data_IF_470314808005
#
_entry.id   IF_470314808005
#
_cell.length_a   1.000
_cell.length_b   1.000
_cell.length_c   1.000
_cell.angle_alpha   90.00
_cell.angle_beta   90.00
_cell.angle_gamma   90.00
#
_symmetry.space_group_name_H-M   'P 1'
#
loop_
_entity.id
_entity.type
_entity.pdbx_description
1 polymer ?
#
# COMPACT_ATOMS: atom_id res chain seq x y z
N UNK A 1 -12.80 20.39 13.40
CA UNK A 1 -14.65 20.18 13.56
C UNK A 1 -14.71 18.86 14.85
N UNK A 2 -13.53 18.17 15.17
CA UNK A 2 -13.68 17.31 16.42
C UNK A 2 -14.05 18.32 17.59
N UNK A 3 -12.96 18.48 18.23
CA UNK A 3 -12.32 19.67 19.00
C UNK A 3 -13.19 20.79 19.23
N UNK A 4 -14.29 21.52 18.03
CA UNK A 4 -15.20 22.18 18.28
C UNK A 4 -16.70 21.45 19.09
N UNK A 5 -16.31 20.17 18.47
CA UNK A 5 -17.85 19.51 18.90
C UNK A 5 -17.71 18.63 20.64
N UNK A 6 -16.56 18.22 21.15
CA UNK A 6 -16.06 18.17 22.41
C UNK A 6 -16.49 19.37 23.38
N UNK A 7 -16.00 20.45 22.95
CA UNK A 7 -16.32 21.74 24.16
C UNK A 7 -17.56 22.26 23.83
N UNK A 8 -18.62 21.90 22.68
CA UNK A 8 -19.94 22.40 23.02
C UNK A 8 -20.47 21.51 23.66
N UNK A 9 -20.21 19.75 23.94
CA UNK A 9 -20.95 18.97 24.56
C UNK A 9 -20.36 19.06 26.35
N UNK A 10 -19.38 20.19 26.85
CA UNK A 10 -18.55 20.13 27.82
C UNK A 10 -19.90 21.31 28.65
N UNK A 11 -20.39 22.06 27.69
CA UNK A 11 -21.39 23.47 27.96
C UNK A 11 -22.83 22.79 28.40
N UNK A 12 -23.17 21.64 28.31
CA UNK A 12 -24.07 21.16 28.34
C UNK A 12 -25.46 21.50 28.14
N UNK A 13 -25.33 22.22 27.18
CA UNK A 13 -26.53 22.79 26.55
C UNK A 13 -27.05 22.10 25.01
N UNK A 14 -25.55 21.08 25.16
CA UNK A 14 -25.70 20.15 23.35
C UNK A 14 -25.52 18.61 24.15
N UNK A 15 -26.52 17.84 23.56
CA UNK A 15 -26.55 16.71 23.73
C UNK A 15 -26.17 16.60 22.62
N UNK A 16 -24.87 15.12 22.61
CA UNK A 16 -24.67 14.13 21.69
C UNK A 16 -25.47 12.99 21.83
N UNK A 17 -26.31 12.61 21.28
CA UNK A 17 -27.06 11.40 20.66
C UNK A 17 -26.38 10.00 20.73
N UNK A 18 -24.92 10.10 20.21
CA UNK A 18 -23.91 9.10 20.62
C UNK A 18 -22.73 9.85 20.55
N UNK A 19 -22.05 9.29 21.56
CA UNK A 19 -20.28 9.62 21.58
C UNK A 19 -20.36 8.24 21.60
N UNK A 20 -19.61 8.14 20.43
CA UNK A 20 -19.15 6.06 20.30
C UNK A 20 -17.82 6.57 21.27
N UNK A 21 -17.52 5.48 22.15
CA UNK A 21 -16.52 4.93 23.23
C UNK A 21 -15.64 4.89 22.26
N UNK A 22 -13.90 5.07 22.43
CA UNK A 22 -12.93 4.64 22.14
C UNK A 22 -13.24 3.18 21.38
N UNK A 23 -13.28 1.72 22.76
CA UNK A 23 -13.98 0.81 22.70
C UNK A 23 -14.51 0.70 21.56
N UNK A 24 -15.73 1.31 21.00
CA UNK A 24 -16.59 1.00 19.97
C UNK A 24 -15.79 0.88 18.54
N UNK A 25 -14.79 1.93 18.29
CA UNK A 25 -14.40 2.25 17.35
C UNK A 25 -13.24 1.17 16.93
N UNK A 26 -13.26 0.10 18.49
CA UNK A 26 -11.94 -0.56 18.52
C UNK A 26 -12.57 -2.32 17.81
N UNK A 27 -13.90 -1.98 18.65
CA UNK A 27 -15.05 -3.39 18.25
C UNK A 27 -15.01 -3.62 16.74
N UNK A 28 -15.47 -1.64 16.34
CA UNK A 28 -16.12 -1.43 14.52
C UNK A 28 -14.66 -2.05 13.72
N UNK A 29 -13.45 -1.77 14.08
CA UNK A 29 -12.40 -1.79 13.33
C UNK A 29 -11.75 -3.33 13.18
N UNK A 30 -12.22 -4.13 14.64
CA UNK A 30 -11.87 -5.57 14.86
C UNK A 30 -12.64 -6.73 14.12
N UNK A 31 -14.11 -6.21 13.83
CA UNK A 31 -15.30 -7.51 13.22
C UNK A 31 -13.98 -8.37 12.63
N UNK A 32 -13.41 -7.89 11.53
CA UNK A 32 -12.72 -8.88 10.63
C UNK A 32 -11.63 -9.87 11.32
N UNK A 33 -11.04 -9.55 12.41
CA UNK A 33 -9.82 -9.85 13.41
C UNK A 33 -10.24 -11.10 14.07
N UNK A 34 -10.10 -11.93 13.67
CA UNK A 34 -10.53 -13.34 14.13
C UNK A 34 -9.60 -13.50 16.03
N UNK A 35 -8.15 -12.97 15.97
CA UNK A 35 -7.88 -12.92 16.99
C UNK A 35 -7.82 -11.86 18.27
N UNK A 36 -8.45 -10.39 17.52
CA UNK A 36 -9.14 -9.34 18.15
C UNK A 36 -11.24 -10.19 18.67
N UNK A 37 -10.90 -10.59 18.17
CA UNK A 37 -12.73 -11.32 18.24
C UNK A 37 -12.64 -12.16 19.53
N UNK A 38 -12.00 -13.10 19.54
CA UNK A 38 -11.17 -14.59 20.67
C UNK A 38 -10.34 -13.77 21.63
N UNK A 39 -9.73 -12.83 21.98
CA UNK A 39 -8.57 -12.47 22.61
C UNK A 39 -9.30 -11.37 23.26
N UNK A 40 -8.86 -10.58 22.66
CA UNK A 40 -8.99 -8.89 22.73
C UNK A 40 -10.32 -8.04 23.36
N UNK A 41 -11.19 -8.83 22.34
CA UNK A 41 -12.22 -7.76 22.22
C UNK A 41 -13.38 -7.88 23.99
N UNK A 42 -13.01 -9.36 24.85
CA UNK A 42 -13.64 -10.09 26.30
C UNK A 42 -12.90 -8.56 27.13
N UNK A 43 -11.48 -8.30 26.99
CA UNK A 43 -10.62 -7.73 27.67
C UNK A 43 -11.74 -6.63 27.64
N UNK A 44 -11.70 -6.22 26.47
CA UNK A 44 -11.83 -4.60 25.86
C UNK A 44 -13.03 -3.83 26.75
N UNK A 45 -14.30 -5.41 26.29
CA UNK A 45 -15.59 -5.34 26.90
C UNK A 45 -15.78 -4.77 28.19
N UNK A 46 -14.54 -5.52 29.18
CA UNK A 46 -14.76 -5.35 30.37
C UNK A 46 -14.33 -3.57 30.84
N UNK A 47 -13.13 -3.38 29.78
CA UNK A 47 -12.70 -2.17 30.20
C UNK A 47 -14.30 -0.87 29.83
N UNK A 48 -14.99 -1.37 28.81
CA UNK A 48 -16.12 -0.77 28.42
C UNK A 48 -16.97 -0.13 29.51
N UNK A 49 -16.52 -0.61 31.05
CA UNK A 49 -17.57 -0.30 32.06
C UNK A 49 -17.04 0.80 32.77
N UNK A 50 -15.98 1.69 31.98
CA UNK A 50 -15.39 2.96 32.76
C UNK A 50 -16.12 4.03 31.83
N UNK A 51 -16.81 5.14 32.47
CA UNK A 51 -16.89 6.10 32.06
C UNK A 51 -16.10 7.00 30.91
N UNK A 52 -16.77 7.88 30.30
CA UNK A 52 -15.60 8.44 29.28
C UNK A 52 -14.56 9.89 30.45
N UNK A 53 -14.94 9.74 31.18
CA UNK A 53 -14.04 10.21 31.70
C UNK A 53 -12.99 10.09 31.89
N UNK A 54 -12.46 9.05 32.31
CA UNK A 54 -11.03 8.10 32.28
C UNK A 54 -10.42 7.76 30.99
N UNK A 55 -11.54 7.78 29.93
CA UNK A 55 -11.26 7.69 28.70
C UNK A 55 -10.13 8.76 27.90
N UNK A 56 -8.92 8.68 27.16
CA UNK A 56 -8.62 9.85 26.45
C UNK A 56 -9.49 10.40 25.45
N UNK A 57 -9.63 11.40 25.30
CA UNK A 57 -10.08 12.22 24.11
C UNK A 57 -9.94 11.93 22.97
N UNK A 58 -10.84 11.25 21.80
CA UNK A 58 -10.49 10.91 20.56
C UNK A 58 -9.62 11.69 19.59
N UNK A 59 -9.89 13.45 19.91
CA UNK A 59 -9.17 13.72 19.23
C UNK A 59 -7.44 14.26 19.94
N UNK A 60 -7.05 14.12 21.46
CA UNK A 60 -6.27 13.27 21.69
C UNK A 60 -5.24 12.49 21.03
N UNK A 61 -5.96 11.78 20.62
CA UNK A 61 -5.74 10.04 20.02
C UNK A 61 -5.27 10.36 18.66
N UNK A 62 -6.16 10.87 18.04
CA UNK A 62 -5.94 11.20 16.27
C UNK A 62 -4.47 12.26 16.48
N UNK A 63 -4.70 12.96 17.42
CA UNK A 63 -3.57 13.89 17.23
C UNK A 63 -1.77 12.93 17.70
N UNK A 64 -2.00 11.84 18.57
CA UNK A 64 -1.30 11.25 19.08
C UNK A 64 -0.68 10.12 18.35
N UNK A 65 -1.63 9.94 17.06
CA UNK A 65 -1.26 8.74 16.00
C UNK A 65 -1.06 10.07 14.87
N UNK A 66 -1.28 10.86 14.77
CA UNK A 66 -0.52 11.98 13.75
C UNK A 66 0.71 12.43 13.62
N UNK A 67 1.25 12.76 14.91
CA UNK A 67 2.42 12.46 15.80
C UNK A 67 3.47 11.52 15.62
N UNK A 68 2.87 10.08 15.03
CA UNK A 68 4.21 9.12 14.79
C UNK A 68 4.36 9.47 13.64
N UNK A 69 6.46 9.54 13.64
CA UNK A 69 7.13 9.38 12.76
C UNK A 69 7.49 8.45 12.70
N UNK A 70 5.87 7.66 11.31
CA UNK A 70 6.55 6.20 10.58
C UNK A 70 7.51 6.30 9.88
N UNK A 71 8.90 6.47 10.57
CA UNK A 71 9.81 5.80 9.49
C UNK A 71 9.56 4.19 8.98
N UNK A 72 9.10 4.64 7.26
CA UNK A 72 8.76 3.21 6.80
C UNK A 72 10.32 3.14 6.27
N UNK A 73 10.62 2.00 6.85
CA UNK A 73 11.43 1.17 6.64
C UNK A 73 11.67 0.22 5.53
N UNK A 74 12.01 0.17 4.50
CA UNK A 74 12.42 -0.90 3.40
C UNK A 74 12.70 -2.48 4.07
N UNK A 75 12.21 -3.48 4.01
CA UNK A 75 12.75 -4.55 4.39
C UNK A 75 14.06 -5.10 3.59
N UNK A 76 14.13 -4.60 3.15
CA UNK A 76 15.34 -5.20 1.86
C UNK A 76 15.88 -3.89 1.18
N UNK A 77 17.15 -3.68 0.97
CA UNK A 77 17.96 -2.68 -0.29
C UNK A 77 16.96 -3.00 -1.87
N UNK A 78 16.29 -3.78 -2.02
CA UNK A 78 16.09 -4.26 -3.57
C UNK A 78 14.46 -3.29 -3.26
N UNK A 79 13.55 -3.51 -2.41
CA UNK A 79 12.71 -3.04 -1.79
C UNK A 79 12.72 -1.71 -2.15
N UNK A 80 13.48 -1.41 -1.13
CA UNK A 80 14.18 0.50 -1.12
C UNK A 80 14.74 0.88 -2.75
N UNK A 81 15.48 0.26 -3.60
CA UNK A 81 15.76 0.40 -4.52
C UNK A 81 14.43 1.15 -5.72
N UNK A 82 13.74 -0.42 -5.34
CA UNK A 82 12.51 -0.10 -6.38
C UNK A 82 11.63 1.11 -5.91
N UNK A 83 11.07 1.07 -4.60
CA UNK A 83 10.10 2.48 -4.21
C UNK A 83 11.20 4.00 -4.33
N UNK A 84 12.10 3.84 -3.64
CA UNK A 84 12.93 5.26 -4.01
C UNK A 84 13.36 5.24 -5.66
N UNK A 85 13.30 4.05 -6.29
CA UNK A 85 13.53 4.36 -7.54
C UNK A 85 12.18 5.17 -8.54
N UNK A 86 10.90 5.74 -7.73
CA UNK A 86 9.79 6.49 -8.11
C UNK A 86 9.98 7.27 -9.04
N UNK A 87 10.46 7.88 -9.58
CA UNK A 87 10.82 8.06 -10.79
C UNK A 87 11.93 7.50 -11.72
N UNK A 88 12.18 6.24 -12.08
CA UNK A 88 12.80 5.73 -13.43
C UNK A 88 11.97 5.78 -14.21
N UNK A 89 12.78 6.59 -15.08
CA UNK A 89 12.30 6.70 -16.64
C UNK A 89 11.25 5.60 -17.01
N UNK A 90 10.07 5.24 -17.57
CA UNK A 90 9.79 4.21 -17.70
C UNK A 90 10.27 3.04 -18.47
N UNK A 91 11.55 3.62 -19.25
CA UNK A 91 12.57 2.62 -19.59
C UNK A 91 13.46 1.99 -18.80
N UNK A 92 13.86 2.58 -17.31
CA UNK A 92 14.59 2.01 -16.41
C UNK A 92 13.51 0.93 -15.90
N UNK A 93 11.95 0.74 -15.83
CA UNK A 93 11.32 -0.22 -15.35
C UNK A 93 11.17 -1.57 -16.84
N UNK A 94 10.88 -0.80 -17.58
CA UNK A 94 11.32 -1.85 -18.85
C UNK A 94 12.65 -2.68 -18.82
N UNK A 95 13.56 -1.77 -18.57
CA UNK A 95 15.11 -2.55 -18.56
C UNK A 95 14.97 -3.75 -17.37
N UNK A 96 14.83 -3.07 -16.08
CA UNK A 96 14.77 -4.14 -15.06
C UNK A 96 13.97 -4.98 -15.01
N UNK A 97 12.62 -5.02 -15.33
CA UNK A 97 11.61 -6.16 -15.97
C UNK A 97 12.01 -7.59 -16.45
N UNK A 98 13.30 -6.59 -17.90
CA UNK A 98 13.65 -7.52 -18.76
C UNK A 98 14.99 -8.04 -18.29
N UNK A 99 15.68 -7.70 -17.18
CA UNK A 99 16.37 -8.09 -16.84
C UNK A 99 16.13 -9.33 -15.70
N UNK A 100 15.35 -9.23 -14.83
CA UNK A 100 14.80 -10.06 -13.82
C UNK A 100 13.81 -11.24 -14.89
N UNK A 101 13.10 -10.99 -15.92
CA UNK A 101 12.39 -12.22 -16.57
C UNK A 101 13.32 -13.27 -17.20
N UNK A 102 14.71 -12.46 -17.97
CA UNK A 102 15.46 -13.03 -17.90
C UNK A 102 16.65 -13.70 -17.20
N UNK A 103 16.59 -13.51 -16.22
CA UNK A 103 17.47 -14.13 -15.11
C UNK A 103 16.68 -15.41 -14.57
N UNK A 104 15.13 -15.51 -15.44
CA UNK A 104 14.39 -16.37 -14.14
C UNK A 104 15.02 -17.18 -15.74
N UNK A 105 14.75 -17.28 -16.80
CA UNK A 105 15.09 -17.96 -17.85
C UNK A 105 16.06 -19.26 -17.61
N UNK A 106 16.50 -19.84 -17.11
CA UNK A 106 17.39 -20.65 -16.80
C UNK A 106 17.23 -22.74 -17.52
N UNK A 107 15.90 -22.31 -17.36
CA UNK A 107 15.23 -23.45 -18.18
C UNK A 107 14.78 -24.88 -17.36
N UNK A 108 15.69 -24.93 -16.15
CA UNK A 108 15.45 -25.59 -14.73
C UNK A 108 13.35 -25.88 -14.44
N UNK A 109 13.44 -26.60 -13.68
CA UNK A 109 12.05 -27.51 -12.94
C UNK A 109 11.38 -26.41 -11.94
N UNK A 110 11.44 -25.15 -11.90
CA UNK A 110 10.59 -24.08 -11.66
C UNK A 110 10.89 -22.68 -12.11
N UNK A 111 11.75 -22.83 -13.34
CA UNK A 111 12.44 -21.78 -13.96
C UNK A 111 11.69 -21.35 -15.75
N UNK A 112 11.41 -20.38 -15.75
CA UNK A 112 11.11 -20.34 -17.02
C UNK A 112 11.83 -20.62 -18.42
N UNK A 113 10.98 -21.24 -19.90
CA UNK A 113 11.56 -21.95 -20.42
C UNK A 113 12.43 -20.91 -21.26
N UNK A 114 13.71 -21.38 -21.26
CA UNK A 114 14.57 -20.42 -22.21
C UNK A 114 14.18 -19.37 -23.40
N UNK A 115 13.00 -20.19 -24.07
CA UNK A 115 12.07 -19.75 -25.40
C UNK A 115 10.96 -18.54 -24.92
N UNK A 116 11.28 -18.47 -23.68
CA UNK A 116 9.71 -17.92 -23.31
C UNK A 116 9.81 -16.42 -23.20
N UNK A 117 8.50 -15.90 -23.94
CA UNK A 117 8.70 -14.30 -24.35
C UNK A 117 6.98 -13.68 -23.95
N UNK A 118 7.17 -12.77 -23.59
CA UNK A 118 5.96 -11.90 -23.10
C UNK A 118 6.00 -10.99 -24.59
N UNK A 119 4.60 -10.71 -24.89
CA UNK A 119 3.89 -10.07 -26.17
C UNK A 119 4.42 -8.49 -25.29
N UNK A 120 4.45 -7.32 -26.11
CA UNK A 120 4.20 -6.31 -25.85
C UNK A 120 3.23 -5.67 -25.53
N UNK A 121 2.14 -6.37 -25.62
CA UNK A 121 0.64 -6.36 -25.17
C UNK A 121 0.79 -6.97 -23.63
N UNK A 122 0.87 -7.94 -23.63
CA UNK A 122 1.30 -8.07 -22.19
C UNK A 122 2.02 -7.90 -21.20
N UNK A 123 3.27 -7.09 -21.41
CA UNK A 123 4.42 -6.87 -20.73
C UNK A 123 3.33 -4.95 -20.41
N UNK A 124 2.92 -4.28 -21.28
CA UNK A 124 2.03 -2.90 -21.72
C UNK A 124 0.85 -3.31 -20.38
N UNK A 125 -0.09 -4.44 -20.15
CA UNK A 125 -0.84 -4.60 -18.92
C UNK A 125 0.02 -5.17 -18.03
N UNK A 126 1.18 -5.94 -17.47
CA UNK A 126 1.94 -5.61 -16.50
C UNK A 126 2.14 -4.29 -16.21
N UNK A 127 2.83 -3.31 -16.46
CA UNK A 127 3.48 -2.23 -16.66
C UNK A 127 2.62 -1.66 -15.87
N UNK A 128 1.05 -1.01 -16.32
CA UNK A 128 0.27 -0.57 -15.87
C UNK A 128 -0.55 -0.96 -14.80
N UNK A 129 -0.91 -2.33 -14.44
CA UNK A 129 -0.94 -2.94 -13.11
C UNK A 129 0.12 -2.58 -12.17
N UNK A 130 1.55 -3.16 -12.58
CA UNK A 130 2.72 -3.25 -11.29
C UNK A 130 2.46 -1.53 -10.73
N UNK A 131 2.22 -0.51 -11.95
CA UNK A 131 2.83 0.51 -11.56
C UNK A 131 1.38 1.75 -11.09
N UNK A 132 0.22 1.03 -11.65
CA UNK A 132 -1.66 1.78 -11.04
C UNK A 132 -1.32 2.99 -12.01
N UNK A 133 -1.12 3.26 -13.21
CA UNK A 133 -0.82 4.16 -14.13
C UNK A 133 -2.67 4.86 -14.23
N UNK A 134 -2.76 6.46 -13.91
CA UNK A 134 -4.00 6.38 -14.53
C UNK A 134 -4.64 6.26 -15.86
N UNK A 135 -5.92 6.40 -16.17
CA UNK A 135 -5.92 5.70 -17.30
C UNK A 135 -5.45 6.80 -18.75
N UNK A 136 -5.18 7.70 -18.14
CA UNK A 136 -4.72 8.69 -19.43
C UNK A 136 -3.34 8.58 -19.60
N UNK A 137 -2.90 8.12 -18.87
CA UNK A 137 -1.32 7.78 -18.84
C UNK A 137 -0.25 6.34 -19.13
N UNK A 138 -2.06 5.63 -19.28
CA UNK A 138 -1.72 3.91 -20.05
C UNK A 138 -1.05 3.52 -20.77
N UNK A 139 0.01 2.60 -20.33
CA UNK A 139 1.11 2.37 -21.71
C UNK A 139 0.16 1.59 -22.38
N UNK A 140 1.08 1.58 -23.73
CA UNK A 140 -0.04 0.65 -25.35
C UNK A 140 1.22 -0.37 -25.07
N UNK A 141 0.87 -1.62 -26.22
CA UNK A 141 1.93 -2.22 -26.77
C UNK A 141 2.64 -1.74 -27.54
N UNK A 142 2.72 -0.46 -28.52
CA UNK A 142 3.28 0.47 -28.98
C UNK A 142 4.87 1.20 -28.77
N UNK A 143 4.15 1.70 -27.43
CA UNK A 143 5.35 2.09 -26.56
C UNK A 143 6.34 1.04 -25.67
N UNK A 144 6.24 -0.02 -25.44
CA UNK A 144 6.22 -1.42 -25.17
C UNK A 144 7.94 -1.24 -26.40
N UNK A 145 6.93 -1.36 -27.95
CA UNK A 145 7.84 -2.17 -28.43
C UNK A 145 8.83 -1.06 -28.98
N UNK A 146 8.59 0.87 -28.90
CA UNK A 146 9.68 1.91 -29.40
C UNK A 146 10.57 1.60 -28.13
N UNK A 147 10.11 1.14 -26.61
CA UNK A 147 11.44 0.65 -25.41
C UNK A 147 12.12 -0.12 -25.89
N UNK A 148 11.67 -1.25 -26.26
CA UNK A 148 12.35 -2.27 -26.72
C UNK A 148 13.60 -2.09 -27.69
N UNK A 149 13.16 -1.68 -29.07
CA UNK A 149 14.17 -0.94 -30.04
C UNK A 149 15.24 -0.31 -29.60
N UNK A 150 14.75 1.41 -28.85
CA UNK A 150 15.51 2.01 -27.94
C UNK A 150 16.15 1.10 -27.45
N UNK A 151 16.13 0.51 -26.44
CA UNK A 151 17.19 -0.92 -25.47
C UNK A 151 18.18 -1.16 -26.26
N UNK A 152 17.92 -2.13 -27.39
CA UNK A 152 18.58 -3.12 -28.22
C UNK A 152 19.39 -2.16 -28.72
N UNK A 153 19.08 -0.38 -28.94
CA UNK A 153 20.35 0.00 -30.15
C UNK A 153 21.24 0.81 -28.84
N UNK A 154 21.29 0.77 -27.43
CA UNK A 154 21.68 0.92 -26.40
C UNK A 154 22.58 -0.24 -26.00
N UNK A 155 22.54 -1.36 -26.71
CA UNK A 155 23.13 -2.30 -26.59
C UNK A 155 22.71 -3.12 -25.47
N UNK A 156 21.59 -2.89 -25.16
CA UNK A 156 21.14 -4.22 -23.92
C UNK A 156 20.72 -5.21 -24.85
N UNK A 157 21.28 -6.22 -24.93
CA UNK A 157 20.79 -7.27 -25.28
C UNK A 157 20.59 -8.41 -24.00
N UNK A 158 19.00 -8.10 -23.60
CA UNK A 158 18.50 -9.37 -23.02
C UNK A 158 17.93 -10.24 -23.86
N UNK A 159 18.47 -11.32 -23.78
CA UNK A 159 17.92 -12.48 -25.01
C UNK A 159 16.31 -12.60 -24.68
N UNK A 160 15.76 -11.39 -25.28
CA UNK A 160 14.23 -11.89 -25.15
C UNK A 160 13.55 -12.94 -26.12
#
# INVERSE_FOLDING_TARGET
MLERRAALCENGHFACERMLKLTEFIDDAGEGNGHYLSYLKPELQRLNSFDLRYWPDITGIIRSLGMEEVEITFADEATEAIINAHRPSGTDFFRKLFDNINEQKTGDYYALPRTFKLSDAALATICNITRDLPPDALIDAAYVKRTRHRLKEQGYSAIW
#
